data_IF_952304933459
#
_entry.id   IF_952304933459
#
_cell.length_a   1.000
_cell.length_b   1.000
_cell.length_c   1.000
_cell.angle_alpha   90.00
_cell.angle_beta   90.00
_cell.angle_gamma   90.00
#
_symmetry.space_group_name_H-M   'P 1'
#
loop_
_entity.id
_entity.type
_entity.pdbx_description
1 polymer ?
#
# COMPACT_ATOMS: atom_id res chain seq x y z
N UNK A 1 -11.57 2.78 1.08
CA UNK A 1 -10.75 2.22 1.18
C UNK A 1 -10.52 0.96 -0.13
N UNK A 2 -8.95 1.18 -0.47
CA UNK A 2 -8.52 0.66 -1.82
C UNK A 2 -9.26 -1.03 -2.20
N UNK A 3 -10.29 -0.98 -3.43
CA UNK A 3 -10.61 -2.07 -3.79
C UNK A 3 -9.16 -3.22 -4.29
N UNK A 4 -8.31 -2.71 -4.61
CA UNK A 4 -7.08 -3.68 -5.33
C UNK A 4 -7.26 -4.86 -4.18
N UNK A 5 -6.87 -4.30 -2.51
CA UNK A 5 -6.85 -5.26 -1.85
C UNK A 5 -7.56 -6.58 -1.93
N UNK A 6 -9.05 -6.35 -2.35
CA UNK A 6 -10.09 -7.28 -1.81
C UNK A 6 -10.03 -8.51 -3.04
N UNK A 7 -9.72 -8.25 -4.03
CA UNK A 7 -9.93 -8.91 -5.31
C UNK A 7 -8.41 -10.06 -4.82
N UNK A 8 -7.53 -9.30 -4.56
CA UNK A 8 -6.16 -10.22 -4.36
C UNK A 8 -6.61 -11.37 -2.80
N UNK A 9 -7.47 -10.52 -1.76
CA UNK A 9 -8.20 -11.69 -0.89
C UNK A 9 -8.67 -12.14 -0.93
N UNK A 10 -9.84 -12.63 -2.35
CA UNK A 10 -10.77 -13.39 -2.45
C UNK A 10 -9.92 -14.72 -3.32
N UNK A 11 -9.09 -14.28 -4.18
CA UNK A 11 -8.54 -15.15 -4.60
C UNK A 11 -8.02 -16.21 -3.90
N UNK A 12 -7.21 -15.50 -2.94
CA UNK A 12 -5.89 -16.54 -1.91
C UNK A 12 -7.03 -17.07 -1.39
N UNK A 13 -8.38 -16.45 -0.64
CA UNK A 13 -8.81 -17.09 -0.26
C UNK A 13 -9.90 -18.90 -1.50
N UNK A 14 -10.27 -18.28 -2.43
CA UNK A 14 -10.85 -19.65 -3.16
C UNK A 14 -9.76 -20.45 -3.27
N UNK A 15 -8.40 -19.87 -3.87
CA UNK A 15 -7.12 -21.17 -3.21
C UNK A 15 -7.28 -21.78 -2.14
N UNK A 16 -7.02 -21.35 -0.90
CA UNK A 16 -6.83 -21.96 0.22
C UNK A 16 -8.62 -23.02 0.39
N UNK A 17 -9.54 -22.34 0.05
CA UNK A 17 -11.13 -23.35 0.44
C UNK A 17 -10.79 -24.23 -1.35
N UNK A 18 -10.04 -24.25 -1.80
CA UNK A 18 -10.07 -25.54 -2.96
C UNK A 18 -9.25 -26.12 -2.28
N UNK A 19 -7.89 -25.86 -1.98
CA UNK A 19 -6.80 -27.00 -1.30
C UNK A 19 -7.23 -27.78 0.27
N UNK A 20 -8.24 -27.03 0.80
CA UNK A 20 -8.77 -27.94 2.20
C UNK A 20 -10.35 -28.44 0.90
N UNK A 21 -11.09 -28.21 0.27
CA UNK A 21 -11.74 -28.81 0.10
C UNK A 21 -11.17 -30.42 -0.54
N UNK A 22 -10.28 -30.01 -1.53
CA UNK A 22 -9.59 -31.06 -1.80
C UNK A 22 -9.28 -32.15 -0.88
N UNK A 23 -8.24 -31.78 0.23
CA UNK A 23 -7.69 -32.73 1.42
C UNK A 23 -9.12 -33.08 2.24
N UNK A 24 -10.06 -32.38 2.27
CA UNK A 24 -11.48 -32.80 3.15
C UNK A 24 -12.10 -33.79 2.40
N UNK A 25 -12.07 -33.80 0.52
CA UNK A 25 -12.39 -35.26 -0.12
C UNK A 25 -11.46 -36.55 -0.30
N UNK A 26 -9.99 -36.05 -0.05
CA UNK A 26 -9.11 -37.58 0.12
C UNK A 26 -9.33 -37.87 1.63
N UNK A 27 -9.53 -37.29 2.56
CA UNK A 27 -9.59 -37.65 4.08
C UNK A 27 -11.02 -38.46 4.03
N UNK A 28 -11.96 -38.09 3.28
CA UNK A 28 -12.94 -38.69 3.74
C UNK A 28 -13.30 -40.21 2.89
N UNK A 29 -12.54 -40.19 1.53
CA UNK A 29 -11.92 -41.17 0.62
C UNK A 29 -11.64 -42.27 1.84
N UNK A 30 -10.30 -41.65 2.60
CA UNK A 30 -9.95 -42.73 3.53
C UNK A 30 -10.74 -43.40 4.77
N UNK A 31 -11.86 -43.33 4.79
CA UNK A 31 -13.02 -43.60 5.82
C UNK A 31 -14.32 -44.51 5.34
N UNK A 32 -13.89 -44.49 3.63
CA UNK A 32 -14.83 -45.34 3.15
C UNK A 32 -14.62 -45.93 1.94
N UNK A 33 -14.13 -46.94 2.35
CA UNK A 33 -13.57 -48.19 1.23
C UNK A 33 -14.71 -48.20 0.08
N UNK A 34 -15.76 -47.85 0.05
CA UNK A 34 -17.15 -48.31 -0.96
C UNK A 34 -16.77 -47.04 -2.34
N UNK A 35 -16.59 -45.85 -1.96
CA UNK A 35 -16.54 -44.60 -2.12
C UNK A 35 -15.22 -44.99 -3.64
N UNK A 36 -13.72 -45.65 -2.62
CA UNK A 36 -13.28 -45.79 -2.89
C UNK A 36 -12.99 -46.82 -4.39
N UNK A 37 -13.63 -47.83 -4.00
CA UNK A 37 -13.66 -48.65 -4.73
C UNK A 37 -14.62 -47.96 -6.26
N UNK A 38 -16.00 -47.81 -6.09
CA UNK A 38 -16.37 -46.90 -7.28
C UNK A 38 -15.64 -46.00 -7.57
N UNK A 39 -14.81 -44.99 -7.23
CA UNK A 39 -13.62 -44.07 -8.04
C UNK A 39 -12.93 -45.20 -8.50
N UNK A 40 -12.11 -46.28 -7.94
CA UNK A 40 -11.16 -46.98 -8.64
C UNK A 40 -12.08 -47.68 -9.92
N UNK A 41 -13.01 -48.22 -9.93
CA UNK A 41 -13.63 -48.41 -11.33
C UNK A 41 -13.78 -47.35 -12.19
N UNK A 42 -13.98 -46.52 -11.87
CA UNK A 42 -14.46 -45.18 -12.18
C UNK A 42 -13.81 -44.93 -13.29
N UNK A 43 -13.00 -44.81 -12.91
CA UNK A 43 -11.41 -44.40 -13.38
C UNK A 43 -10.56 -45.55 -14.39
N UNK A 44 -10.70 -47.15 -13.81
CA UNK A 44 -10.36 -47.91 -14.78
C UNK A 44 -10.77 -47.85 -16.42
N UNK A 45 -12.31 -47.78 -16.08
CA UNK A 45 -13.33 -47.75 -17.18
C UNK A 45 -13.58 -46.67 -18.41
N UNK A 46 -12.76 -45.77 -17.79
CA UNK A 46 -13.34 -44.48 -18.24
C UNK A 46 -11.92 -43.46 -19.09
N UNK A 47 -11.13 -43.89 -19.66
CA UNK A 47 -9.96 -43.00 -21.00
C UNK A 47 -10.59 -42.05 -21.24
N UNK A 48 -11.60 -41.94 -21.76
CA UNK A 48 -11.90 -40.39 -22.20
C UNK A 48 -12.31 -39.33 -21.36
N UNK A 49 -12.75 -40.08 -19.87
CA UNK A 49 -13.48 -39.18 -19.03
C UNK A 49 -12.35 -38.02 -18.10
N UNK A 50 -11.02 -38.92 -18.50
CA UNK A 50 -10.03 -38.20 -17.70
C UNK A 50 -8.96 -37.55 -18.51
N UNK A 51 -9.26 -37.50 -20.11
CA UNK A 51 -8.84 -36.10 -20.92
C UNK A 51 -9.73 -35.20 -20.80
N UNK A 52 -11.08 -35.90 -20.34
CA UNK A 52 -11.87 -33.98 -19.91
C UNK A 52 -11.77 -33.52 -18.88
N UNK A 53 -11.42 -34.78 -17.80
CA UNK A 53 -10.90 -33.99 -16.49
C UNK A 53 -9.83 -33.31 -16.38
N UNK A 54 -8.80 -33.33 -16.94
CA UNK A 54 -7.59 -32.86 -17.31
C UNK A 54 -7.49 -31.68 -18.26
N UNK A 55 -8.37 -31.33 -19.53
CA UNK A 55 -8.83 -30.28 -20.48
C UNK A 55 -9.34 -29.55 -18.70
N UNK A 56 -10.15 -30.02 -18.58
CA UNK A 56 -11.15 -29.05 -17.37
C UNK A 56 -10.09 -28.41 -16.06
N UNK A 57 -9.00 -29.20 -15.80
CA UNK A 57 -8.17 -29.05 -14.45
C UNK A 57 -7.04 -27.77 -15.75
N UNK A 58 -6.63 -28.26 -16.62
CA UNK A 58 -6.14 -27.21 -17.49
C UNK A 58 -6.55 -25.99 -17.95
N UNK A 59 -7.89 -26.08 -18.01
CA UNK A 59 -8.51 -24.72 -18.60
C UNK A 59 -8.49 -23.88 -16.98
N UNK A 60 -8.87 -24.18 -15.69
CA UNK A 60 -8.85 -23.47 -14.86
C UNK A 60 -8.10 -22.96 -14.22
N UNK A 61 -6.66 -23.60 -14.46
CA UNK A 61 -5.10 -23.11 -14.08
C UNK A 61 -4.82 -22.34 -15.42
N UNK A 62 -4.74 -22.12 -16.60
CA UNK A 62 -5.00 -21.07 -17.20
C UNK A 62 -5.41 -20.17 -17.04
N UNK A 63 -6.97 -20.22 -16.19
CA UNK A 63 -7.66 -18.93 -16.21
C UNK A 63 -7.05 -18.33 -14.92
N UNK A 64 -6.74 -18.85 -14.00
CA UNK A 64 -6.24 -18.72 -13.05
C UNK A 64 -4.74 -18.01 -13.23
N UNK A 65 -3.92 -18.33 -14.05
CA UNK A 65 -2.70 -17.46 -14.47
C UNK A 65 -3.08 -16.38 -15.39
N UNK A 66 -4.13 -16.24 -15.56
CA UNK A 66 -4.34 -15.35 -16.34
C UNK A 66 -5.00 -13.65 -15.31
N UNK A 67 -5.65 -14.27 -14.81
CA UNK A 67 -6.22 -13.50 -13.96
C UNK A 67 -5.39 -13.18 -12.82
N UNK A 68 -3.99 -14.13 -11.94
CA UNK A 68 -2.80 -13.84 -11.64
C UNK A 68 -1.47 -12.61 -12.52
N UNK A 69 -1.54 -12.73 -13.55
CA UNK A 69 -0.75 -12.08 -14.66
C UNK A 69 -1.20 -10.79 -14.99
N UNK A 70 -2.79 -10.32 -15.33
CA UNK A 70 -3.32 -9.29 -15.37
C UNK A 70 -3.29 -8.75 -13.76
N UNK A 71 -3.84 -9.72 -12.88
CA UNK A 71 -3.36 -8.87 -11.21
C UNK A 71 -2.08 -8.19 -10.74
N UNK A 72 -1.12 -8.80 -11.14
CA UNK A 72 -0.22 -8.77 -10.99
C UNK A 72 0.67 -7.52 -11.90
N UNK A 73 0.32 -7.11 -13.30
CA UNK A 73 0.36 -5.92 -14.19
C UNK A 73 0.19 -4.23 -13.41
N UNK A 74 -0.74 -4.42 -12.24
CA UNK A 74 -1.27 -3.23 -11.70
C UNK A 74 -0.38 -2.95 -10.25
N UNK A 75 0.71 -3.22 -9.95
CA UNK A 75 1.26 -3.44 -8.77
C UNK A 75 2.63 -3.58 -8.65
N UNK A 76 3.51 -2.82 -9.57
CA UNK A 76 4.73 -2.04 -8.74
C UNK A 76 4.61 -0.61 -9.10
N UNK A 77 4.13 -0.14 -8.37
CA UNK A 77 4.35 1.39 -7.94
C UNK A 77 5.58 1.34 -6.87
N UNK A 78 6.34 1.19 -7.57
CA UNK A 78 8.00 0.98 -6.44
C UNK A 78 8.09 2.57 -6.20
N UNK A 79 7.20 2.43 -5.27
CA UNK A 79 7.04 4.19 -4.07
C UNK A 79 8.98 3.76 -4.12
N UNK A 80 9.51 4.34 -4.01
CA UNK A 80 10.94 4.50 -3.61
C UNK A 80 10.86 5.09 -2.33
N UNK A 81 10.64 4.53 -1.34
CA UNK A 81 10.89 5.06 -0.08
C UNK A 81 12.70 5.39 -0.60
N UNK A 82 12.75 6.89 -0.59
CA UNK A 82 13.61 7.45 -0.31
C UNK A 82 14.07 7.18 1.48
N UNK A 83 15.29 6.71 1.28
CA UNK A 83 15.75 6.16 2.83
C UNK A 83 14.94 7.65 4.13
N UNK A 84 14.75 6.48 4.54
CA UNK A 84 13.69 7.35 6.12
C UNK A 84 14.26 8.52 6.83
N UNK A 85 14.82 9.88 6.46
CA UNK A 85 15.83 10.97 6.57
C UNK A 85 14.75 10.90 7.92
N UNK A 86 14.97 10.39 8.78
CA UNK A 86 15.23 11.28 10.07
C UNK A 86 15.52 12.50 10.34
N UNK A 87 15.20 13.42 9.56
CA UNK A 87 15.05 15.00 9.79
C UNK A 87 15.21 15.18 11.40
N UNK A 88 16.24 15.47 12.01
CA UNK A 88 15.97 15.94 13.77
C UNK A 88 15.37 17.06 14.17
N UNK A 89 14.49 16.98 14.29
CA UNK A 89 13.47 18.20 15.08
C UNK A 89 13.97 19.64 15.37
N UNK A 90 15.47 19.46 15.84
CA UNK A 90 16.14 20.64 16.19
C UNK A 90 16.51 21.38 14.85
N UNK A 91 16.80 20.54 13.86
CA UNK A 91 17.25 20.88 12.41
C UNK A 91 16.67 21.71 11.84
N UNK A 92 14.83 21.22 11.80
CA UNK A 92 14.33 21.91 10.84
C UNK A 92 13.46 22.95 11.97
N UNK A 93 13.74 22.92 13.10
CA UNK A 93 13.48 23.85 13.98
C UNK A 93 14.09 25.59 13.67
N UNK A 94 15.53 24.78 13.66
CA UNK A 94 16.41 25.97 13.26
C UNK A 94 16.61 26.68 11.84
N UNK A 95 16.10 25.69 10.87
CA UNK A 95 16.63 26.43 9.13
C UNK A 95 14.63 27.11 9.01
N UNK A 96 13.61 26.74 9.96
CA UNK A 96 12.53 27.34 9.89
C UNK A 96 12.80 29.04 10.78
N UNK A 97 13.29 28.83 11.59
CA UNK A 97 13.58 30.38 12.34
C UNK A 97 14.77 31.18 11.30
N UNK A 98 15.55 30.06 10.53
CA UNK A 98 16.61 31.02 9.66
C UNK A 98 16.06 31.72 8.79
N UNK A 99 14.99 30.74 7.79
CA UNK A 99 14.14 31.24 6.53
C UNK A 99 13.42 32.60 7.25
N UNK A 100 12.76 32.34 8.44
CA UNK A 100 11.21 33.71 8.90
C UNK A 100 12.59 34.92 8.84
N UNK A 101 13.68 34.83 9.61
CA UNK A 101 14.24 35.91 10.13
C UNK A 101 14.87 36.60 8.42
N UNK A 102 15.05 35.80 7.78
CA UNK A 102 15.92 36.19 6.40
C UNK A 102 14.65 37.12 5.49
N UNK A 103 13.55 35.94 5.74
CA UNK A 103 12.10 36.36 4.69
C UNK A 103 11.05 37.23 5.33
N UNK A 104 10.99 37.48 6.37
CA UNK A 104 10.31 38.03 7.04
C UNK A 104 11.38 39.05 8.95
N UNK A 105 11.92 39.88 7.86
CA UNK A 105 12.77 40.76 9.54
C UNK A 105 12.35 41.69 10.44
N UNK A 106 11.02 42.03 10.05
CA UNK A 106 10.12 43.02 10.46
C UNK A 106 8.62 41.89 10.97
N UNK A 107 9.00 41.50 11.14
CA UNK A 107 7.71 40.14 11.67
C UNK A 107 8.18 39.64 12.68
N UNK A 108 7.14 39.39 13.95
CA UNK A 108 7.65 38.16 14.68
C UNK A 108 7.60 36.65 14.81
N UNK A 109 8.49 36.31 15.13
CA UNK A 109 8.65 34.48 14.87
C UNK A 109 7.69 33.55 14.88
N UNK A 110 7.65 32.81 14.65
CA UNK A 110 6.58 31.85 14.55
C UNK A 110 6.91 31.45 15.93
N UNK A 111 5.37 30.77 16.38
CA UNK A 111 4.79 31.33 17.50
C UNK A 111 5.45 29.48 18.29
N UNK A 112 5.23 28.57 17.36
CA UNK A 112 5.58 27.00 17.63
C UNK A 112 5.94 26.60 16.36
N UNK A 113 6.82 25.54 16.11
CA UNK A 113 7.21 24.55 15.09
C UNK A 113 6.55 23.35 15.94
N UNK A 114 5.73 22.20 15.13
CA UNK A 114 5.59 20.84 15.43
C UNK A 114 5.98 19.73 14.21
N UNK A 115 7.22 19.44 15.26
CA UNK A 115 7.37 18.05 13.60
C UNK A 115 7.44 16.99 14.26
N UNK A 116 5.78 16.09 13.76
CA UNK A 116 4.89 14.86 14.39
C UNK A 116 4.97 13.86 12.76
N UNK A 117 5.61 12.75 13.13
CA UNK A 117 5.58 11.98 11.84
C UNK A 117 5.63 12.18 10.27
N UNK A 118 6.62 13.14 10.08
CA UNK A 118 7.45 13.51 9.09
C UNK A 118 5.83 14.48 8.48
N UNK A 119 5.62 15.23 9.33
CA UNK A 119 4.83 16.82 9.02
C UNK A 119 5.74 17.81 9.67
N UNK A 120 5.73 19.10 9.54
CA UNK A 120 5.38 20.35 9.62
C UNK A 120 4.89 21.50 9.83
N UNK A 121 4.20 21.82 11.00
CA UNK A 121 3.16 22.47 10.94
C UNK A 121 4.26 23.95 11.91
N UNK A 122 4.00 24.78 10.96
CA UNK A 122 4.20 26.25 11.82
C UNK A 122 3.17 26.47 12.41
N UNK A 123 3.23 27.16 13.17
CA UNK A 123 2.12 28.04 13.94
C UNK A 123 2.58 29.45 13.92
N UNK A 124 2.06 30.23 13.38
CA UNK A 124 2.24 31.77 13.41
C UNK A 124 0.43 33.00 13.87
N UNK A 125 1.05 33.91 14.29
CA UNK A 125 0.24 34.88 14.78
C UNK A 125 -0.38 35.83 13.86
N UNK A 126 0.74 36.39 12.83
CA UNK A 126 0.19 37.08 11.82
C UNK A 126 -0.74 36.79 10.79
N UNK A 127 -1.65 37.42 10.65
CA UNK A 127 -2.56 37.22 9.56
C UNK A 127 -2.35 37.99 8.25
N UNK A 128 -1.39 39.26 8.30
CA UNK A 128 -1.32 39.66 7.00
C UNK A 128 -1.03 39.22 5.60
N UNK A 129 -0.12 38.23 5.95
CA UNK A 129 0.62 37.39 4.67
C UNK A 129 0.50 36.31 4.49
N UNK A 130 0.39 36.61 3.12
CA UNK A 130 0.01 34.81 2.02
C UNK A 130 0.76 34.05 2.33
N UNK A 131 -0.37 33.21 3.18
CA UNK A 131 0.49 31.61 3.75
C UNK A 131 0.44 31.02 2.60
N UNK A 132 0.19 30.71 1.71
CA UNK A 132 0.31 30.01 0.05
C UNK A 132 1.41 30.48 -0.51
N UNK A 133 1.96 31.32 -0.52
CA UNK A 133 3.23 31.99 -0.87
C UNK A 133 4.45 31.29 0.17
N UNK A 134 3.95 31.78 1.75
CA UNK A 134 4.95 31.25 2.50
C UNK A 134 5.26 29.66 2.30
N UNK A 135 4.35 29.08 2.06
CA UNK A 135 4.30 27.27 1.95
C UNK A 135 5.14 27.06 0.87
N UNK A 136 4.44 27.78 0.05
CA UNK A 136 5.65 27.42 -1.59
C UNK A 136 6.99 27.64 -1.33
N UNK A 137 7.08 29.05 -0.90
CA UNK A 137 8.67 29.54 -0.52
C UNK A 137 9.64 28.13 0.53
N UNK A 138 9.00 27.94 1.40
CA UNK A 138 9.33 27.18 2.00
C UNK A 138 9.86 25.70 2.15
N UNK A 139 8.62 25.28 1.28
CA UNK A 139 8.38 24.19 0.66
C UNK A 139 9.95 23.67 -0.10
N UNK A 140 9.82 24.77 -0.84
CA UNK A 140 11.28 24.92 -1.90
C UNK A 140 12.59 24.76 -1.21
N UNK A 141 12.73 25.86 -0.13
CA UNK A 141 13.92 25.24 0.83
C UNK A 141 14.55 24.12 1.53
N UNK A 142 13.67 23.80 1.80
CA UNK A 142 13.41 22.43 2.90
C UNK A 142 13.70 21.21 1.62
N UNK A 143 12.77 21.22 0.21
CA UNK A 143 13.53 20.42 -0.38
C UNK A 143 14.76 20.66 -0.96
N UNK A 144 15.38 22.02 -1.42
CA UNK A 144 16.87 22.07 -1.45
C UNK A 144 17.93 21.85 -0.56
N UNK A 145 17.57 22.14 0.36
CA UNK A 145 18.68 21.50 1.56
C UNK A 145 18.49 20.47 2.18
N UNK A 146 17.35 19.56 2.32
CA UNK A 146 16.76 18.47 3.10
C UNK A 146 16.93 17.26 1.89
N UNK A 147 16.35 17.59 1.26
CA UNK A 147 15.14 16.73 -0.08
C UNK A 147 14.23 16.36 0.17
N UNK A 148 13.53 17.06 1.23
CA UNK A 148 12.17 17.00 1.74
C UNK A 148 11.02 17.25 0.40
N UNK A 149 10.32 16.40 -0.16
CA UNK A 149 9.57 16.25 -0.87
C UNK A 149 8.19 16.59 -0.45
N UNK A 150 7.89 16.25 0.70
CA UNK A 150 6.47 16.09 1.36
C UNK A 150 5.72 17.63 1.56
N UNK A 151 4.34 17.83 1.32
CA UNK A 151 3.51 18.76 1.19
C UNK A 151 3.51 19.63 3.01
N UNK A 152 4.22 20.36 3.51
CA UNK A 152 3.69 20.45 4.51
C UNK A 152 1.98 21.57 4.97
N UNK A 153 1.75 22.32 6.64
CA UNK A 153 0.36 22.76 6.64
C UNK A 153 0.93 23.96 7.25
N UNK A 154 0.91 25.03 6.77
CA UNK A 154 0.93 26.30 7.74
C UNK A 154 -0.41 26.60 8.85
N UNK A 155 -0.68 26.84 9.95
CA UNK A 155 -1.53 26.65 10.94
C UNK A 155 -1.93 28.69 11.16
N UNK A 156 -2.67 29.13 11.31
CA UNK A 156 -2.99 30.76 11.33
C UNK A 156 -3.56 29.97 12.99
N UNK A 157 -3.16 30.54 14.22
CA UNK A 157 -3.74 30.26 15.42
C UNK A 157 -4.03 31.35 15.53
N UNK A 158 -5.82 31.82 15.63
CA UNK A 158 -6.52 33.45 15.88
C UNK A 158 -6.30 32.72 17.54
N UNK A 159 -5.97 33.85 18.36
CA UNK A 159 -6.23 33.95 19.31
C UNK A 159 -8.23 34.13 19.90
#
# INVERSE_FOLDING_TARGET
MRNGNLLFSAVQFLIITALFGGGAVFFGLHFSPDVRLQLSEWISKSNGNFFFLGCLLSGIAALLTVCFYMMQKGRYLRIQMGKPFSIDEAVVKKTVKEFWKEEFPEEDLPTDIYVAKQKIEVITKDSDVDLEEIEKRLSKHLSEQFGYERKFFLTLTQR
#
